data_IF_128184683272
#
_entry.id   IF_128184683272
#
_cell.length_a   1.000
_cell.length_b   1.000
_cell.length_c   1.000
_cell.angle_alpha   90.00
_cell.angle_beta   90.00
_cell.angle_gamma   90.00
#
_symmetry.space_group_name_H-M   'P 1'
#
loop_
_entity.id
_entity.type
_entity.pdbx_description
1 polymer ?
#
# COMPACT_ATOMS: atom_id res chain seq x y z
N UNK A 1 0.53 38.29 14.56
CA UNK A 1 0.93 36.93 15.72
C UNK A 1 -0.32 36.24 15.18
N UNK A 2 -0.58 35.51 15.13
CA UNK A 2 -2.02 35.09 14.75
C UNK A 2 -1.56 33.26 14.78
N UNK A 3 -2.39 33.10 16.58
CA UNK A 3 -2.19 31.57 16.35
C UNK A 3 -3.14 30.59 15.92
N UNK A 4 -3.01 29.72 14.64
CA UNK A 4 -3.87 28.80 14.27
C UNK A 4 -3.60 27.37 14.77
N UNK A 5 -4.01 27.25 16.07
CA UNK A 5 -3.99 26.35 16.53
C UNK A 5 -5.10 25.29 16.41
N UNK A 6 -4.76 24.61 15.98
CA UNK A 6 -5.86 23.28 15.26
C UNK A 6 -5.17 21.38 15.13
N UNK A 7 -4.85 21.45 16.27
CA UNK A 7 -4.23 20.15 16.48
C UNK A 7 -5.36 19.35 17.31
N UNK A 8 -5.95 18.86 16.28
CA UNK A 8 -7.42 18.16 16.45
C UNK A 8 -6.95 16.64 16.82
N UNK A 9 -6.76 16.18 18.26
CA UNK A 9 -6.92 14.83 18.84
C UNK A 9 -7.58 14.30 18.49
N UNK A 10 -7.56 13.04 17.65
CA UNK A 10 -8.40 12.22 18.02
C UNK A 10 -7.94 10.99 17.83
N UNK A 11 -7.84 10.33 19.04
CA UNK A 11 -7.67 8.79 18.84
C UNK A 11 -6.41 8.40 19.22
N UNK A 12 -6.00 7.79 20.86
CA UNK A 12 -4.88 7.09 21.07
C UNK A 12 -5.02 5.99 20.90
N UNK A 13 -5.72 5.57 18.94
CA UNK A 13 -5.16 4.08 19.02
C UNK A 13 -4.16 4.08 18.01
N UNK A 14 -3.54 2.92 18.64
CA UNK A 14 -2.26 2.64 17.61
C UNK A 14 -1.96 2.86 15.99
N UNK A 15 -1.56 3.85 16.07
CA UNK A 15 -2.25 3.98 14.57
C UNK A 15 -0.82 3.29 13.50
N UNK A 16 -1.63 1.87 13.24
CA UNK A 16 -0.98 0.91 12.39
C UNK A 16 -1.07 1.13 10.98
N UNK A 17 0.07 1.23 10.23
CA UNK A 17 -0.02 1.61 8.76
C UNK A 17 1.20 0.61 7.97
N UNK A 18 0.24 0.09 6.91
CA UNK A 18 1.31 -0.68 5.38
C UNK A 18 1.84 0.93 4.41
N UNK A 19 3.38 0.04 4.45
CA UNK A 19 4.32 1.26 3.38
C UNK A 19 4.06 0.48 1.80
N UNK A 20 3.30 1.57 0.78
CA UNK A 20 2.79 1.18 -0.63
C UNK A 20 3.99 1.23 -1.01
N UNK A 21 4.53 2.44 -1.16
CA UNK A 21 5.56 2.92 -2.06
C UNK A 21 6.39 3.63 -1.28
N UNK A 22 7.94 3.66 -1.84
CA UNK A 22 8.78 4.67 -1.20
C UNK A 22 9.59 5.37 -1.93
N UNK A 23 8.81 6.72 -2.23
CA UNK A 23 9.85 7.29 -3.16
C UNK A 23 10.82 8.01 -2.16
N UNK A 24 11.97 9.09 -2.89
CA UNK A 24 13.08 9.82 -2.49
C UNK A 24 12.56 10.59 -1.44
N UNK A 25 11.55 11.28 -1.77
CA UNK A 25 10.99 12.35 -0.22
C UNK A 25 9.91 12.82 0.50
N UNK A 26 9.00 10.72 -0.21
CA UNK A 26 7.67 11.00 0.47
C UNK A 26 7.56 9.18 -0.27
N UNK A 27 6.94 9.04 0.70
CA UNK A 27 6.32 7.63 0.89
C UNK A 27 4.61 7.54 1.27
N UNK A 28 4.31 6.71 0.10
CA UNK A 28 2.56 6.30 0.50
C UNK A 28 2.36 5.26 1.21
N UNK A 29 1.74 5.18 2.27
CA UNK A 29 1.25 4.48 3.15
C UNK A 29 -0.34 4.43 3.06
N UNK A 30 -0.90 2.75 3.44
CA UNK A 30 -1.88 2.34 3.69
C UNK A 30 -2.60 2.62 5.33
N UNK A 31 -3.40 2.82 5.78
CA UNK A 31 -3.72 2.52 7.21
C UNK A 31 -4.38 1.21 6.90
N UNK A 32 -3.83 0.46 8.22
CA UNK A 32 -4.75 -1.06 8.16
C UNK A 32 -5.84 -1.01 9.00
N UNK A 33 -6.58 -0.02 9.61
CA UNK A 33 -7.87 0.19 9.80
C UNK A 33 -8.56 0.37 9.45
N UNK A 34 -8.06 0.90 8.01
CA UNK A 34 -9.61 1.69 7.15
C UNK A 34 -9.56 1.46 6.21
N UNK A 35 -8.10 0.85 5.40
CA UNK A 35 -7.54 0.60 4.17
C UNK A 35 -7.47 2.34 3.52
N UNK A 36 -7.15 3.44 4.15
CA UNK A 36 -7.37 4.33 3.66
C UNK A 36 -5.55 4.87 3.03
N UNK A 37 -5.13 5.18 2.25
CA UNK A 37 -3.91 5.91 1.18
C UNK A 37 -4.06 7.21 2.03
N UNK A 38 -2.02 7.28 2.11
CA UNK A 38 -1.86 8.43 2.70
C UNK A 38 -0.34 9.06 1.94
N UNK A 39 -0.21 10.05 1.70
CA UNK A 39 1.31 10.33 1.66
C UNK A 39 1.88 10.85 2.86
N UNK A 40 2.88 10.41 2.89
CA UNK A 40 3.74 11.07 4.13
C UNK A 40 5.43 11.38 3.95
N UNK A 41 5.96 12.58 5.03
CA UNK A 41 7.23 12.74 4.76
C UNK A 41 8.58 11.39 4.88
N UNK A 42 9.21 10.67 4.05
CA UNK A 42 10.66 9.75 3.91
C UNK A 42 11.11 9.82 5.73
N UNK A 43 11.28 10.89 5.74
CA UNK A 43 11.60 11.61 7.43
C UNK A 43 10.76 11.05 9.01
N UNK A 44 9.37 10.82 8.36
CA UNK A 44 9.04 9.68 9.27
C UNK A 44 8.44 8.86 9.63
N UNK A 45 9.04 8.01 8.44
CA UNK A 45 9.35 6.50 8.12
C UNK A 45 10.03 6.33 9.32
N UNK A 46 10.70 5.04 9.42
CA UNK A 46 11.34 4.48 10.46
C UNK A 46 12.50 4.55 9.55
N UNK A 47 13.86 4.67 9.95
CA UNK A 47 15.28 4.03 9.00
C UNK A 47 15.16 2.71 8.19
N UNK A 48 15.64 2.87 6.91
CA UNK A 48 15.71 1.48 6.39
C UNK A 48 13.97 0.61 5.74
N UNK A 49 13.02 1.43 6.06
CA UNK A 49 11.95 0.61 5.72
C UNK A 49 11.62 0.83 4.17
N UNK A 50 11.35 -0.17 3.52
CA UNK A 50 10.73 -0.49 2.56
C UNK A 50 9.58 -0.77 2.02
N UNK A 51 8.63 -1.09 1.34
CA UNK A 51 7.67 -1.33 0.16
C UNK A 51 7.04 -2.82 1.36
N UNK A 52 6.06 -2.80 1.50
CA UNK A 52 5.49 -4.04 1.63
C UNK A 52 5.55 -3.84 3.57
N UNK A 53 6.49 -3.20 4.31
CA UNK A 53 6.93 -2.98 5.10
C UNK A 53 5.78 -2.89 6.52
N UNK A 54 5.35 -3.07 8.10
CA UNK A 54 4.25 -2.84 8.44
C UNK A 54 4.92 -1.68 9.55
N UNK A 55 4.56 -0.66 9.80
CA UNK A 55 4.57 0.27 10.87
C UNK A 55 3.42 0.45 11.73
N UNK A 56 4.15 0.19 13.43
CA UNK A 56 3.16 0.47 14.32
C UNK A 56 3.29 1.54 15.42
N UNK A 57 2.59 2.35 15.09
CA UNK A 57 3.43 3.41 16.32
C UNK A 57 4.82 4.20 16.52
N UNK A 58 5.18 3.98 14.59
CA UNK A 58 6.39 4.44 14.51
C UNK A 58 7.83 3.31 14.65
N UNK A 59 7.32 2.01 14.87
CA UNK A 59 8.28 0.95 14.54
C UNK A 59 7.86 0.22 13.16
N UNK A 60 8.82 -0.35 13.08
CA UNK A 60 8.80 -1.34 12.05
C UNK A 60 8.18 -2.81 12.99
N UNK A 61 7.34 -3.62 12.50
CA UNK A 61 6.59 -5.20 13.34
C UNK A 61 6.60 -6.14 12.02
N UNK A 62 8.03 -6.71 12.31
CA UNK A 62 7.42 -7.74 11.07
C UNK A 62 6.79 -9.03 11.26
N UNK A 63 6.60 -9.18 12.36
CA UNK A 63 5.27 -10.23 12.92
C UNK A 63 3.98 -10.24 12.35
N UNK A 64 3.41 -8.99 12.47
CA UNK A 64 2.44 -8.22 11.63
C UNK A 64 2.24 -8.50 10.11
N UNK A 65 3.44 -7.79 9.48
CA UNK A 65 3.79 -8.20 8.51
C UNK A 65 3.65 -10.04 7.59
N UNK A 66 4.20 -10.56 8.32
CA UNK A 66 4.41 -11.74 7.79
C UNK A 66 2.87 -12.60 8.13
N UNK A 67 2.45 -11.97 9.18
CA UNK A 67 0.56 -12.64 9.92
C UNK A 67 -0.28 -12.00 8.40
N UNK A 68 0.10 -10.83 8.27
CA UNK A 68 -1.06 -10.16 7.12
C UNK A 68 -0.43 -10.93 5.74
N UNK A 69 0.73 -10.91 5.69
CA UNK A 69 0.99 -11.77 3.98
C UNK A 69 0.49 -12.97 4.01
N UNK A 70 0.82 -14.26 4.84
CA UNK A 70 0.10 -15.09 5.63
C UNK A 70 -1.46 -15.38 5.04
N UNK A 71 -2.19 -14.47 5.61
CA UNK A 71 -3.66 -14.13 5.72
C UNK A 71 -3.89 -13.71 4.25
N UNK A 72 -3.50 -12.80 3.81
CA UNK A 72 -3.80 -12.52 2.18
C UNK A 72 -3.64 -13.61 1.04
N UNK A 73 -2.21 -14.33 1.62
CA UNK A 73 -1.92 -15.98 0.35
C UNK A 73 -3.46 -16.89 0.55
N UNK A 74 -3.58 -16.97 1.75
CA UNK A 74 -5.08 -17.76 2.32
C UNK A 74 -6.48 -16.96 1.59
N UNK A 75 -6.44 -15.93 1.61
CA UNK A 75 -7.75 -15.07 1.17
C UNK A 75 -7.28 -15.18 -0.99
N UNK A 76 -6.49 -15.06 -1.29
CA UNK A 76 -6.00 -15.36 -2.49
C UNK A 76 -6.19 -16.85 -2.90
N UNK A 77 -6.02 -18.10 -2.20
CA UNK A 77 -6.08 -19.08 -2.04
C UNK A 77 -7.37 -19.47 -2.50
N UNK A 78 -8.22 -19.52 -1.60
CA UNK A 78 -9.68 -19.81 -1.40
C UNK A 78 -10.79 -18.72 -2.68
N UNK A 79 -9.81 -17.84 -3.25
CA UNK A 79 -10.56 -16.61 -4.41
C UNK A 79 -9.77 -17.20 -5.77
N UNK A 80 -8.96 -18.17 -5.38
CA UNK A 80 -8.71 -18.50 -6.93
C UNK A 80 -9.43 -19.50 -7.53
N UNK A 81 -9.22 -18.89 -8.73
CA UNK A 81 -10.71 -19.47 -9.91
C UNK A 81 -9.49 -19.78 -10.81
N UNK A 82 -9.52 -21.20 -10.83
CA UNK A 82 -8.66 -21.70 -12.20
C UNK A 82 -8.94 -21.08 -13.36
N UNK A 83 -8.00 -20.41 -13.82
CA UNK A 83 -7.73 -20.24 -15.53
C UNK A 83 -8.29 -20.92 -16.00
N UNK A 84 -9.24 -20.64 -17.45
CA UNK A 84 -9.90 -21.59 -18.21
C UNK A 84 -8.44 -22.10 -19.15
N UNK A 85 -8.41 -23.47 -18.91
CA UNK A 85 -7.22 -23.92 -20.41
C UNK A 85 -6.95 -23.13 -22.02
N UNK A 86 -8.14 -22.49 -21.94
CA UNK A 86 -8.31 -21.66 -23.39
C UNK A 86 -7.63 -19.94 -23.04
N UNK A 87 -7.02 -20.15 -21.53
CA UNK A 87 -6.46 -18.48 -22.08
C UNK A 87 -5.40 -18.45 -21.76
N UNK A 88 -4.95 -18.17 -23.23
CA UNK A 88 -3.65 -18.13 -23.82
C UNK A 88 -3.24 -16.63 -23.23
N UNK A 89 -3.03 -16.30 -22.59
CA UNK A 89 -1.89 -15.00 -21.52
C UNK A 89 -0.96 -14.77 -22.39
N UNK A 90 -0.57 -15.72 -23.09
CA UNK A 90 0.91 -15.25 -23.89
C UNK A 90 0.86 -15.17 -25.21
N UNK A 91 -0.09 -15.75 -25.66
CA UNK A 91 -0.50 -15.18 -27.34
C UNK A 91 -1.07 -13.30 -27.87
N UNK A 92 -1.15 -12.41 -26.33
CA UNK A 92 -2.03 -11.39 -26.60
C UNK A 92 -0.41 -10.57 -26.85
N UNK A 93 0.06 -10.39 -27.91
CA UNK A 93 1.29 -9.62 -28.52
C UNK A 93 -0.16 -8.05 -28.87
N UNK A 94 0.47 -7.64 -27.35
CA UNK A 94 -0.32 -6.12 -27.47
C UNK A 94 -0.42 -5.23 -28.60
N UNK A 95 -1.41 -5.13 -29.49
CA UNK A 95 -1.42 -3.66 -30.64
C UNK A 95 -2.03 -2.94 -29.77
N UNK A 96 -0.26 -2.28 -30.12
CA UNK A 96 0.16 -0.89 -29.35
C UNK A 96 -1.04 -0.09 -29.43
N UNK A 97 -2.46 0.32 -28.58
CA UNK A 97 -3.37 0.99 -28.92
C UNK A 97 -2.75 2.82 -28.97
N UNK A 98 -2.28 2.80 -29.88
CA UNK A 98 -1.84 4.03 -30.80
C UNK A 98 -3.49 4.24 -31.11
N UNK A 99 -3.86 5.62 -29.76
CA UNK A 99 -4.48 6.34 -30.14
C UNK A 99 -4.36 7.52 -31.19
N UNK A 100 -4.78 7.42 -32.07
CA UNK A 100 -4.88 8.20 -33.33
C UNK A 100 -5.58 8.92 -33.35
N UNK A 101 -5.02 10.20 -32.50
CA UNK A 101 -6.15 11.66 -32.59
C UNK A 101 -6.42 11.99 -33.72
N UNK A 102 -7.73 11.80 -34.24
CA UNK A 102 -7.84 12.26 -35.82
C UNK A 102 -8.35 13.36 -35.21
N UNK A 103 -7.87 14.53 -36.13
CA UNK A 103 -8.33 16.16 -36.26
C UNK A 103 -9.16 15.94 -37.04
#
# INVERSE_FOLDING_TARGET
MTAVMGCGGAGAGSRSWQVDDVGETRARVVELGTGKTQMVDRSALPPGTQEGDVVVDGRLDPELRARLTREVAEARARKAVPAPAELDLAGSEDPRLTISREK
#
